data_IF_571773364967
#
_entry.id   IF_571773364967
#
_cell.length_a   1.000
_cell.length_b   1.000
_cell.length_c   1.000
_cell.angle_alpha   90.00
_cell.angle_beta   90.00
_cell.angle_gamma   90.00
#
_symmetry.space_group_name_H-M   'P 1'
#
loop_
_entity.id
_entity.type
_entity.pdbx_description
1 polymer ?
#
# COMPACT_ATOMS: atom_id res chain seq x y z
N UNK A 1 31.61 15.47 -10.26
CA UNK A 1 30.40 15.51 -10.24
C UNK A 1 29.79 15.04 -9.26
N UNK A 2 29.02 15.82 -8.67
CA UNK A 2 28.08 15.74 -7.37
C UNK A 2 26.81 15.56 -7.80
N UNK A 3 26.22 14.20 -7.19
CA UNK A 3 25.02 13.88 -7.96
C UNK A 3 23.88 15.05 -6.96
N UNK A 4 22.80 15.87 -7.70
CA UNK A 4 21.90 16.64 -7.10
C UNK A 4 20.67 15.30 -6.84
N UNK A 5 20.99 15.78 -5.10
CA UNK A 5 19.80 15.33 -4.38
C UNK A 5 18.36 16.04 -4.47
N UNK A 6 17.38 15.72 -5.06
CA UNK A 6 16.47 15.74 -5.53
C UNK A 6 15.46 15.50 -4.20
N UNK A 7 14.55 15.97 -3.55
CA UNK A 7 14.06 15.75 -2.48
C UNK A 7 13.12 14.54 -2.40
N UNK A 8 12.47 14.05 -1.49
CA UNK A 8 11.20 13.10 -1.46
C UNK A 8 10.30 13.84 -2.11
N UNK A 9 9.91 14.69 -2.30
CA UNK A 9 8.88 15.88 -3.30
C UNK A 9 8.63 15.33 -4.78
N UNK A 10 10.10 15.29 -5.48
CA UNK A 10 10.04 15.41 -6.75
C UNK A 10 10.66 14.40 -7.69
N UNK A 11 11.24 12.58 -6.50
CA UNK A 11 11.30 11.58 -7.02
C UNK A 11 9.70 10.95 -7.32
N UNK A 12 8.53 11.65 -6.27
CA UNK A 12 7.18 11.36 -6.79
C UNK A 12 7.02 11.42 -8.15
N UNK A 13 7.18 12.34 -8.31
CA UNK A 13 7.07 12.78 -9.88
C UNK A 13 7.12 12.11 -10.81
N UNK A 14 8.74 12.07 -11.03
CA UNK A 14 9.89 11.26 -12.14
C UNK A 14 8.96 9.81 -11.99
N UNK A 15 8.33 8.80 -10.79
CA UNK A 15 8.17 7.78 -10.99
C UNK A 15 6.63 7.35 -11.33
N UNK A 16 5.81 8.53 -11.13
CA UNK A 16 4.69 8.37 -11.76
C UNK A 16 4.38 8.46 -13.55
N UNK A 17 5.11 8.65 -14.10
CA UNK A 17 5.30 8.61 -15.27
C UNK A 17 5.53 7.25 -15.76
N UNK A 18 3.99 6.35 -15.57
CA UNK A 18 3.75 4.93 -15.75
C UNK A 18 3.24 4.31 -15.79
N UNK A 19 2.32 4.67 -14.45
CA UNK A 19 1.87 3.81 -13.72
C UNK A 19 0.09 4.14 -13.01
N UNK A 20 -0.58 4.16 -14.17
CA UNK A 20 -2.15 4.05 -14.04
C UNK A 20 -2.48 3.21 -13.60
N UNK A 21 -3.45 3.32 -12.30
CA UNK A 21 -4.39 2.03 -11.92
C UNK A 21 -5.40 2.75 -11.58
N UNK A 22 -6.17 1.52 -10.92
CA UNK A 22 -7.54 1.38 -10.53
C UNK A 22 -7.34 1.08 -9.46
N UNK A 23 -8.17 1.91 -8.55
CA UNK A 23 -8.43 1.74 -6.99
C UNK A 23 -9.87 1.34 -6.97
N UNK A 24 -10.10 0.65 -6.49
CA UNK A 24 -11.62 0.45 -5.60
C UNK A 24 -11.00 0.26 -4.49
N UNK A 25 -11.88 0.79 -3.88
CA UNK A 25 -12.32 0.69 -1.99
C UNK A 25 -13.46 -0.25 -1.31
N UNK A 26 -12.72 -0.94 -0.86
CA UNK A 26 -13.72 -2.26 -0.24
C UNK A 26 -14.35 -1.63 0.71
N UNK A 27 -15.83 -2.05 1.04
CA UNK A 27 -16.81 -1.45 2.24
C UNK A 27 -16.02 -2.05 3.46
N UNK A 28 -16.04 -1.14 4.98
CA UNK A 28 -15.72 -1.76 5.98
C UNK A 28 -15.45 -3.28 6.24
N UNK A 29 -15.00 -3.71 6.56
CA UNK A 29 -14.38 -5.01 7.10
C UNK A 29 -15.33 -5.80 8.48
N UNK A 30 -15.66 -4.38 8.99
CA UNK A 30 -16.32 -4.33 10.24
C UNK A 30 -17.21 -3.02 10.34
N UNK A 31 -18.83 -3.42 10.29
CA UNK A 31 -19.87 -2.39 10.71
C UNK A 31 -19.73 -1.80 11.68
N UNK A 32 -18.92 -2.41 12.89
CA UNK A 32 -18.38 -1.70 13.85
C UNK A 32 -17.65 -0.20 14.11
N UNK A 33 -17.99 0.44 14.13
CA UNK A 33 -17.08 2.11 13.89
C UNK A 33 -15.77 2.11 14.60
N UNK A 34 -15.78 0.92 15.19
CA UNK A 34 -14.55 0.70 16.19
C UNK A 34 -13.36 0.11 15.25
N UNK A 35 -13.48 -0.69 14.33
CA UNK A 35 -12.92 -1.60 13.68
C UNK A 35 -12.40 -0.30 12.34
N UNK A 36 -11.52 0.81 12.49
CA UNK A 36 -10.88 1.49 11.60
C UNK A 36 -10.56 1.38 10.82
N UNK A 37 -10.87 0.32 9.62
CA UNK A 37 -9.71 -0.03 8.71
C UNK A 37 -10.16 -0.01 7.18
N UNK A 38 -9.77 0.23 6.33
CA UNK A 38 -9.83 0.15 4.83
C UNK A 38 -9.42 -0.34 4.12
N UNK A 39 -9.86 -1.01 3.09
CA UNK A 39 -9.00 -2.28 2.62
C UNK A 39 -9.54 -1.39 0.88
N UNK A 40 -8.07 -1.04 0.30
CA UNK A 40 -7.79 -0.81 -1.37
C UNK A 40 -7.36 -1.38 -2.07
N UNK A 41 -8.04 -1.92 -3.18
CA UNK A 41 -7.32 -3.07 -3.87
C UNK A 41 -6.88 -1.96 -5.43
N UNK A 42 -6.10 -2.29 -5.77
CA UNK A 42 -5.41 -1.68 -7.30
C UNK A 42 -5.03 -2.54 -7.77
N UNK A 43 -5.69 -2.36 -9.08
CA UNK A 43 -5.34 -3.43 -10.02
C UNK A 43 -4.47 -2.19 -11.07
N UNK A 44 -3.33 -3.41 -11.77
CA UNK A 44 -2.10 -2.24 -12.46
C UNK A 44 -2.22 -2.99 -13.85
N UNK A 45 -1.84 -2.09 -14.52
CA UNK A 45 -1.64 -2.57 -16.04
C UNK A 45 -0.79 -3.26 -16.25
N UNK A 46 0.48 -3.18 -15.33
CA UNK A 46 1.90 -3.85 -15.43
C UNK A 46 1.84 -4.43 -14.17
N UNK A 47 1.99 -5.95 -14.12
CA UNK A 47 2.76 -6.49 -12.85
C UNK A 47 3.94 -6.31 -12.32
N UNK A 48 3.61 -6.06 -11.34
CA UNK A 48 5.03 -5.66 -10.02
C UNK A 48 5.07 -6.51 -9.46
N UNK A 49 6.77 -6.41 -9.06
CA UNK A 49 7.06 -7.68 -8.20
C UNK A 49 7.32 -6.94 -7.08
N UNK A 50 7.01 -7.43 -5.49
CA UNK A 50 7.29 -6.32 -4.39
C UNK A 50 7.80 -7.44 -3.61
N UNK A 51 8.75 -7.27 -2.63
CA UNK A 51 9.49 -8.09 -2.10
C UNK A 51 8.85 -8.02 -0.34
N UNK A 52 9.62 -8.75 0.24
CA UNK A 52 8.93 -8.60 1.46
C UNK A 52 9.31 -7.74 2.54
N UNK A 53 8.76 -7.09 3.13
CA UNK A 53 9.12 -5.88 3.75
C UNK A 53 9.09 -4.25 2.97
N UNK A 54 9.07 -4.80 1.80
CA UNK A 54 8.49 -3.31 0.71
C UNK A 54 7.11 -2.79 1.02
N UNK A 55 7.22 -1.53 0.86
CA UNK A 55 5.83 -0.65 0.83
C UNK A 55 5.45 0.66 -0.84
N UNK A 56 4.80 0.62 -0.93
CA UNK A 56 4.44 1.58 -2.05
C UNK A 56 3.86 2.92 -1.94
N UNK A 57 3.93 4.25 -2.37
CA UNK A 57 3.54 5.52 -1.91
C UNK A 57 2.20 5.50 -2.84
N UNK A 58 0.91 5.63 -1.83
CA UNK A 58 -0.06 5.23 -2.93
C UNK A 58 -0.99 7.10 -3.18
N UNK A 59 -1.44 7.04 -4.19
CA UNK A 59 -2.11 8.31 -4.31
C UNK A 59 -3.30 8.34 -5.45
N UNK A 60 -4.19 9.09 -4.44
CA UNK A 60 -6.03 9.26 -5.10
C UNK A 60 -6.51 10.43 -5.62
N UNK A 61 -6.06 11.44 -6.79
CA UNK A 61 -6.28 12.37 -6.87
C UNK A 61 -7.84 12.73 -6.50
N UNK A 62 -8.76 11.91 -6.61
CA UNK A 62 -9.94 12.93 -6.87
C UNK A 62 -10.72 12.16 -5.16
N UNK A 63 -9.59 11.80 -4.26
CA UNK A 63 -9.83 11.55 -2.94
C UNK A 63 -9.79 13.13 -2.00
N UNK A 64 -8.69 13.65 -2.10
CA UNK A 64 -7.96 14.91 -1.67
C UNK A 64 -7.30 15.96 -2.17
N UNK A 65 -7.28 17.09 -1.79
CA UNK A 65 -5.96 18.09 -2.43
C UNK A 65 -4.80 17.83 -2.14
N UNK A 66 -4.58 17.73 -0.83
CA UNK A 66 -3.54 17.20 0.34
C UNK A 66 -2.67 16.58 0.01
N UNK A 67 -3.09 15.77 -0.74
CA UNK A 67 -2.25 14.03 -1.41
C UNK A 67 -0.88 14.49 -1.92
N UNK A 68 -0.42 15.57 -1.68
CA UNK A 68 0.93 15.34 -2.67
C UNK A 68 2.01 15.27 -1.58
N UNK A 69 1.67 14.79 -0.16
CA UNK A 69 2.49 14.04 0.75
C UNK A 69 2.25 12.46 0.45
N UNK A 70 3.10 11.81 -0.48
CA UNK A 70 2.65 10.03 -0.76
C UNK A 70 3.41 9.59 0.52
N UNK A 71 2.36 8.82 1.11
CA UNK A 71 2.00 8.08 2.48
C UNK A 71 2.92 6.68 1.95
N UNK A 72 3.61 6.10 2.98
CA UNK A 72 3.75 4.61 2.62
C UNK A 72 2.89 3.91 2.96
N UNK A 73 2.38 2.77 2.29
CA UNK A 73 1.67 1.96 2.53
C UNK A 73 2.14 0.58 1.90
N UNK A 74 2.42 -0.54 2.99
CA UNK A 74 2.68 -1.81 2.97
C UNK A 74 1.52 -2.86 1.87
N UNK A 75 1.75 -3.73 1.28
CA UNK A 75 1.14 -4.32 0.49
C UNK A 75 0.57 -5.47 1.46
N UNK A 76 -0.52 -6.00 1.71
CA UNK A 76 -0.88 -7.06 2.26
C UNK A 76 -1.63 -8.26 1.53
N UNK A 77 -1.88 -8.30 0.47
CA UNK A 77 -2.17 -9.05 -0.32
C UNK A 77 -0.83 -9.25 -1.13
N UNK A 78 0.86 -9.45 -0.14
CA UNK A 78 2.05 -9.89 -0.87
C UNK A 78 2.03 -11.69 -1.76
N UNK A 79 2.55 -11.81 -2.41
CA UNK A 79 3.07 -12.94 -3.34
C UNK A 79 4.45 -13.08 -3.76
N UNK A 80 5.51 -14.53 -3.98
CA UNK A 80 6.32 -13.94 -4.85
C UNK A 80 6.05 -13.86 -5.88
N UNK A 81 7.02 -13.04 -6.70
CA UNK A 81 6.48 -12.50 -8.35
C UNK A 81 6.00 -11.76 -8.67
N UNK A 82 5.22 -11.55 -9.95
CA UNK A 82 5.04 -10.23 -10.61
C UNK A 82 3.42 -10.94 -10.04
N UNK A 83 2.77 -9.35 -9.59
CA UNK A 83 1.14 -9.18 -9.19
C UNK A 83 0.67 -8.23 -9.91
N UNK A 84 -0.65 -8.59 -10.74
CA UNK A 84 -1.35 -7.59 -10.96
C UNK A 84 -2.52 -6.55 -10.37
N UNK A 85 -2.78 -7.51 -9.24
CA UNK A 85 -2.98 -6.70 -7.98
C UNK A 85 -2.46 -6.25 -6.90
N UNK A 86 -2.76 -5.02 -6.43
CA UNK A 86 -1.74 -5.23 -5.24
C UNK A 86 -3.16 -4.69 -4.09
N UNK A 87 -3.10 -5.17 -3.05
CA UNK A 87 -4.05 -5.12 -1.74
C UNK A 87 -3.48 -4.12 -0.35
N UNK A 88 -3.66 -3.01 -0.33
CA UNK A 88 -3.53 -1.72 1.03
C UNK A 88 -4.63 -1.77 2.14
N UNK A 89 -4.08 -2.11 2.88
CA UNK A 89 -4.99 -1.96 4.22
C UNK A 89 -4.57 -0.66 4.93
N UNK A 90 -5.38 -0.03 5.41
CA UNK A 90 -5.00 1.12 6.05
C UNK A 90 -6.06 1.54 7.38
N UNK A 91 -5.31 1.91 8.63
CA UNK A 91 -5.73 2.05 9.67
C UNK A 91 -6.11 3.41 9.33
N UNK A 92 -7.53 3.94 10.19
CA UNK A 92 -7.89 5.28 9.74
C UNK A 92 -7.41 6.32 11.15
N UNK A 93 -6.89 6.61 10.66
CA UNK A 93 -6.27 7.51 12.29
C UNK A 93 -6.78 8.71 12.59
N UNK A 94 -7.29 9.25 11.28
CA UNK A 94 -7.86 10.92 11.33
C UNK A 94 -7.68 11.38 9.74
N UNK A 95 -7.98 12.58 9.58
CA UNK A 95 -7.46 13.30 8.25
C UNK A 95 -7.82 12.55 6.76
N UNK A 96 -7.16 12.69 6.11
CA UNK A 96 -6.82 12.04 5.00
C UNK A 96 -7.86 10.68 4.69
N UNK A 97 -7.22 9.66 5.76
CA UNK A 97 -7.72 8.55 5.70
C UNK A 97 -9.07 8.43 6.11
N UNK A 98 -9.71 9.39 7.15
CA UNK A 98 -11.44 9.72 6.91
C UNK A 98 -11.98 10.26 6.06
N UNK A 99 -11.16 10.45 5.02
CA UNK A 99 -11.96 11.06 3.87
C UNK A 99 -11.76 10.19 3.04
N UNK A 100 -10.90 9.46 2.79
CA UNK A 100 -10.75 7.88 2.42
C UNK A 100 -11.92 6.81 2.34
N UNK A 101 -12.15 6.89 4.07
CA UNK A 101 -13.21 5.81 4.76
C UNK A 101 -14.52 6.30 4.15
N UNK A 102 -14.88 7.74 4.07
CA UNK A 102 -16.17 8.52 3.62
C UNK A 102 -16.43 7.96 2.38
N UNK A 103 -15.18 7.84 1.14
CA UNK A 103 -15.43 7.56 0.06
C UNK A 103 -15.71 5.96 -0.20
N UNK A 104 -15.21 5.55 0.45
CA UNK A 104 -15.42 4.41 0.66
C UNK A 104 -16.75 3.80 1.12
N UNK A 105 -17.34 4.14 1.85
CA UNK A 105 -18.88 3.77 2.69
C UNK A 105 -19.59 3.72 1.41
N UNK A 106 -19.17 5.32 0.26
CA UNK A 106 -20.10 5.64 -0.40
C UNK A 106 -20.24 4.65 -2.11
N UNK A 107 -19.16 3.80 -1.54
CA UNK A 107 -18.68 3.50 -2.70
C UNK A 107 -19.59 1.62 -2.99
N UNK A 108 -20.38 1.17 -3.48
CA UNK A 108 -21.04 0.29 -3.41
C UNK A 108 -20.54 -1.20 -4.36
N UNK A 109 -20.08 -2.03 -4.61
CA UNK A 109 -19.58 -3.07 -5.26
C UNK A 109 -19.30 -2.74 -6.81
N UNK A 110 -20.71 -2.13 -7.30
CA UNK A 110 -20.26 -1.36 -8.96
C UNK A 110 -20.21 0.16 -9.16
N UNK A 111 -19.32 0.24 -8.04
CA UNK A 111 -18.68 1.40 -8.10
C UNK A 111 -17.86 1.85 -9.18
N UNK A 112 -17.71 2.73 -9.72
CA UNK A 112 -17.01 2.60 -10.88
C UNK A 112 -15.25 3.05 -10.35
N UNK A 113 -14.41 2.02 -10.65
CA UNK A 113 -12.88 2.41 -10.03
C UNK A 113 -12.21 3.76 -10.74
N UNK A 114 -11.53 3.96 -9.34
CA UNK A 114 -10.94 5.22 -9.13
C UNK A 114 -10.04 5.57 -9.84
N UNK A 115 -9.47 5.96 -10.60
CA UNK A 115 -7.80 6.36 -11.16
C UNK A 115 -6.86 6.66 -10.03
N UNK A 116 -6.11 5.84 -9.84
CA UNK A 116 -5.44 6.00 -8.48
C UNK A 116 -3.77 6.11 -9.32
N UNK A 117 -2.82 6.47 -8.37
CA UNK A 117 -1.28 6.44 -8.87
C UNK A 117 -0.49 5.66 -7.78
N UNK A 118 0.92 4.85 -8.05
CA UNK A 118 1.43 4.86 -6.99
C UNK A 118 3.18 4.80 -7.38
N UNK A 119 4.07 5.13 -6.55
CA UNK A 119 5.50 4.70 -6.79
C UNK A 119 6.09 3.90 -6.18
N UNK A 120 7.10 3.22 -6.16
CA UNK A 120 7.76 2.10 -5.51
C UNK A 120 7.84 0.60 -6.64
N UNK A 121 8.11 -0.60 -5.82
CA UNK A 121 8.28 -0.93 -4.28
C UNK A 121 9.64 0.13 -3.90
N UNK A 122 9.09 0.90 -2.68
CA UNK A 122 10.49 1.28 -2.26
C UNK A 122 10.96 0.45 -0.80
N UNK A 123 11.92 0.57 0.18
CA UNK A 123 12.30 -0.43 1.27
C UNK A 123 12.88 -1.13 0.74
N UNK A 124 13.61 -1.75 1.54
CA UNK A 124 14.40 -2.78 1.73
C UNK A 124 13.77 -4.52 1.84
N UNK A 125 14.59 -5.43 1.33
CA UNK A 125 13.97 -6.76 1.87
C UNK A 125 15.32 -7.18 2.61
N UNK A 126 14.66 -7.87 4.02
CA UNK A 126 15.77 -8.67 4.61
C UNK A 126 15.60 -10.24 4.40
N UNK A 127 16.54 -10.58 3.71
CA UNK A 127 16.89 -12.58 4.03
C UNK A 127 16.18 -13.07 5.47
N UNK A 128 15.13 -12.70 5.53
CA UNK A 128 14.66 -13.99 6.71
C UNK A 128 14.91 -14.86 7.05
N UNK A 129 14.75 -16.03 5.92
CA UNK A 129 14.91 -17.46 5.73
C UNK A 129 16.46 -17.79 6.13
N UNK A 130 17.66 -17.11 6.24
CA UNK A 130 18.42 -17.24 6.50
C UNK A 130 19.00 -17.60 8.11
N UNK A 131 18.12 -16.71 8.48
CA UNK A 131 18.34 -16.59 9.85
C UNK A 131 17.71 -17.91 10.56
N UNK A 132 18.03 -18.15 11.83
CA UNK A 132 17.56 -19.65 12.40
C UNK A 132 16.60 -19.39 13.29
N UNK A 133 16.64 -17.78 14.34
CA UNK A 133 15.54 -17.17 14.81
C UNK A 133 15.11 -15.73 14.74
N UNK A 134 13.80 -15.75 14.29
CA UNK A 134 13.22 -14.45 14.21
C UNK A 134 12.71 -13.94 14.94
N UNK A 135 12.81 -12.79 15.71
CA UNK A 135 12.16 -11.98 16.69
C UNK A 135 11.60 -11.00 15.54
N UNK A 136 9.91 -11.01 15.31
CA UNK A 136 9.11 -9.71 14.95
C UNK A 136 8.85 -9.12 15.63
N UNK A 137 8.39 -7.84 16.17
CA UNK A 137 7.71 -6.79 17.15
C UNK A 137 6.85 -5.76 16.46
N UNK A 138 5.61 -5.80 16.48
CA UNK A 138 4.59 -5.51 15.79
C UNK A 138 3.68 -4.22 17.26
N UNK A 139 3.40 -3.25 17.11
CA UNK A 139 2.30 -2.81 17.67
C UNK A 139 1.40 -2.23 16.82
N UNK A 140 -0.20 -2.68 17.18
CA UNK A 140 -1.25 -2.00 16.22
C UNK A 140 -1.35 -2.81 15.14
N UNK A 141 -1.49 -1.40 13.96
CA UNK A 141 -1.33 -1.89 12.83
C UNK A 141 0.00 -1.97 12.07
N UNK A 142 1.17 -1.86 12.68
CA UNK A 142 2.44 -2.04 12.55
C UNK A 142 2.58 -3.68 12.43
N UNK A 143 1.88 -4.99 12.35
CA UNK A 143 1.84 -5.80 11.85
C UNK A 143 1.08 -6.19 10.67
N UNK A 144 1.16 -5.41 10.20
CA UNK A 144 1.03 -5.42 8.29
C UNK A 144 2.39 -5.33 7.71
N UNK A 145 3.55 -4.79 8.38
CA UNK A 145 4.82 -4.55 7.98
C UNK A 145 5.18 -5.85 7.71
N UNK A 146 4.76 -6.60 9.25
CA UNK A 146 5.14 -8.08 9.25
C UNK A 146 4.44 -9.26 8.36
N UNK A 147 3.29 -9.06 8.01
CA UNK A 147 2.76 -10.11 7.27
C UNK A 147 3.07 -10.47 6.01
N UNK A 148 3.89 -9.49 5.10
CA UNK A 148 4.75 -10.32 4.08
C UNK A 148 6.01 -11.48 4.53
N UNK A 149 7.12 -10.58 5.56
CA UNK A 149 7.75 -11.71 6.18
C UNK A 149 7.12 -13.24 6.65
N UNK A 150 5.94 -12.90 7.39
CA UNK A 150 5.50 -14.42 8.25
C UNK A 150 4.83 -15.30 6.75
N UNK A 151 4.30 -14.41 5.53
CA UNK A 151 3.86 -15.44 4.86
C UNK A 151 5.28 -15.86 3.90
N UNK A 152 6.40 -15.49 3.90
CA UNK A 152 7.37 -16.12 3.31
C UNK A 152 7.73 -16.88 4.13
N UNK A 153 7.92 -16.77 5.40
CA UNK A 153 8.67 -18.00 6.32
C UNK A 153 7.62 -19.34 6.06
N UNK A 154 6.32 -19.09 6.02
CA UNK A 154 5.24 -20.19 6.10
C UNK A 154 5.52 -20.99 5.01
N UNK A 155 5.54 -19.88 3.90
CA UNK A 155 5.01 -20.76 2.59
C UNK A 155 7.02 -21.39 2.07
N UNK A 156 7.68 -20.96 2.53
CA UNK A 156 9.28 -21.27 2.30
C UNK A 156 9.68 -20.63 1.19
N UNK A 157 9.23 -19.54 0.34
CA UNK A 157 10.13 -19.04 -0.43
C UNK A 157 11.52 -17.82 -0.12
#
# INVERSE_FOLDING_TARGET
MMPLHLGPHLSFFADLFGRVSFASLDPPLDPNPSANRLRIRITVSRPVEIKAGQYINFWIPSVSWYIFQSHPFVVTNWAEGKQGTLELSIQLRGGLTRELFSYGTLDTPDSVPRRAFFSGPHGISIPVVEYETILMVATGFGIAAQLPYLRKLIHGY
#
